data_IF_761585654364
#
_entry.id   IF_761585654364
#
_cell.length_a   1.000
_cell.length_b   1.000
_cell.length_c   1.000
_cell.angle_alpha   90.00
_cell.angle_beta   90.00
_cell.angle_gamma   90.00
#
_symmetry.space_group_name_H-M   'P 1'
#
loop_
_entity.id
_entity.type
_entity.pdbx_description
1 polymer ?
#
# COMPACT_ATOMS: atom_id res chain seq x y z
N UNK A 1 3.54 -37.60 -1.23
CA UNK A 1 4.94 -37.24 -1.77
C UNK A 1 4.98 -35.67 -2.67
N UNK A 2 5.98 -35.29 -2.46
CA UNK A 2 5.88 -33.86 -2.81
C UNK A 2 6.45 -33.97 -4.23
N UNK A 3 5.84 -33.04 -4.96
CA UNK A 3 6.27 -33.19 -6.76
C UNK A 3 6.38 -31.96 -7.20
N UNK A 4 7.52 -31.62 -8.16
CA UNK A 4 7.53 -30.59 -9.00
C UNK A 4 7.63 -31.10 -10.58
N UNK A 5 6.54 -30.42 -10.70
CA UNK A 5 5.80 -30.49 -12.17
C UNK A 5 5.99 -29.19 -12.86
N UNK A 6 5.90 -29.46 -14.27
CA UNK A 6 5.39 -28.42 -15.43
C UNK A 6 4.80 -29.15 -16.18
N UNK A 7 3.46 -28.80 -16.66
CA UNK A 7 2.43 -29.00 -17.57
C UNK A 7 2.38 -28.26 -18.55
N UNK A 8 1.90 -28.68 -19.86
CA UNK A 8 1.85 -27.92 -20.98
C UNK A 8 0.95 -27.20 -21.39
N UNK A 9 0.32 -26.73 -21.25
CA UNK A 9 -0.85 -25.88 -19.76
C UNK A 9 -0.03 -24.31 -20.02
N UNK A 10 1.36 -24.98 -19.62
CA UNK A 10 2.36 -23.70 -18.78
C UNK A 10 2.16 -23.27 -17.33
N UNK A 11 1.55 -24.29 -16.94
CA UNK A 11 0.95 -24.26 -15.12
C UNK A 11 2.68 -25.11 -14.89
N UNK A 12 3.07 -24.48 -13.77
CA UNK A 12 4.32 -25.35 -13.15
C UNK A 12 3.78 -25.39 -11.61
N UNK A 13 3.76 -26.30 -11.23
CA UNK A 13 3.98 -26.29 -9.33
C UNK A 13 5.06 -27.05 -8.89
N UNK A 14 4.96 -26.30 -7.65
CA UNK A 14 5.35 -27.72 -6.23
C UNK A 14 4.43 -27.92 -5.35
N UNK A 15 3.94 -29.21 -5.22
CA UNK A 15 2.96 -29.68 -3.97
C UNK A 15 2.90 -30.96 -4.03
N UNK A 16 2.08 -30.77 -2.96
CA UNK A 16 1.68 -32.63 -2.19
C UNK A 16 0.96 -33.43 -3.15
N UNK A 17 0.86 -34.15 -3.39
CA UNK A 17 0.17 -34.88 -4.87
C UNK A 17 -0.80 -35.43 -3.91
N UNK A 18 -2.36 -34.99 -4.17
CA UNK A 18 -3.66 -35.31 -3.68
C UNK A 18 -4.27 -37.26 -4.38
N UNK A 19 -4.71 -37.54 -3.13
CA UNK A 19 -5.28 -38.99 -3.49
C UNK A 19 -5.78 -39.27 -4.65
N UNK A 20 -5.45 -40.40 -5.09
CA UNK A 20 -6.16 -41.18 -6.36
C UNK A 20 -5.45 -41.65 -7.22
N UNK A 21 -4.28 -41.35 -7.66
CA UNK A 21 -3.21 -41.68 -8.05
C UNK A 21 -3.86 -41.19 -9.92
N UNK A 22 -3.23 -41.81 -10.94
CA UNK A 22 -3.29 -41.28 -12.49
C UNK A 22 -1.59 -41.13 -12.98
N UNK A 23 -1.64 -41.33 -14.15
CA UNK A 23 -0.56 -40.75 -14.87
C UNK A 23 -0.12 -39.29 -14.53
N UNK A 24 1.54 -39.61 -13.71
CA UNK A 24 1.87 -38.01 -13.64
C UNK A 24 1.90 -36.95 -14.57
N UNK A 25 1.94 -37.22 -16.04
CA UNK A 25 2.25 -36.35 -17.12
C UNK A 25 0.31 -35.91 -17.44
N UNK A 26 -0.32 -36.67 -16.87
CA UNK A 26 -1.41 -36.16 -17.29
C UNK A 26 -2.35 -34.88 -16.10
N UNK A 27 -2.25 -33.71 -16.88
CA UNK A 27 -3.11 -33.01 -15.77
C UNK A 27 -4.41 -32.91 -15.52
N UNK A 28 -4.90 -33.66 -15.78
CA UNK A 28 -6.36 -34.04 -14.99
C UNK A 28 -6.34 -35.15 -14.10
N UNK A 29 -5.26 -35.94 -13.92
CA UNK A 29 -5.03 -37.31 -13.43
C UNK A 29 -5.56 -36.65 -11.52
N UNK A 30 -5.96 -37.38 -10.86
CA UNK A 30 -6.69 -36.89 -9.24
C UNK A 30 -5.44 -36.73 -8.58
N UNK A 31 -4.12 -37.28 -8.63
CA UNK A 31 -2.97 -37.00 -8.15
C UNK A 31 -2.38 -35.46 -8.04
N UNK A 32 -2.69 -34.64 -9.49
CA UNK A 32 -2.58 -33.67 -10.09
C UNK A 32 -3.43 -32.11 -9.76
N UNK A 33 -4.57 -32.87 -8.47
CA UNK A 33 -5.14 -31.96 -8.26
C UNK A 33 -5.16 -30.79 -8.01
N UNK A 34 -3.86 -30.87 -6.68
CA UNK A 34 -3.24 -29.20 -6.37
C UNK A 34 -2.81 -28.40 -7.14
N UNK A 35 -1.90 -28.44 -8.80
CA UNK A 35 -1.77 -27.50 -9.79
C UNK A 35 -2.52 -27.53 -10.89
N UNK A 36 -3.87 -28.40 -10.62
CA UNK A 36 -4.72 -28.04 -11.52
C UNK A 36 -5.89 -27.28 -10.71
N UNK A 37 -6.49 -26.88 -9.52
CA UNK A 37 -6.86 -26.20 -8.36
C UNK A 37 -5.91 -25.90 -7.90
N UNK A 38 -5.16 -25.15 -7.39
CA UNK A 38 -4.29 -24.66 -6.23
C UNK A 38 -5.23 -24.01 -4.95
N UNK A 39 -6.45 -23.24 -5.22
CA UNK A 39 -7.08 -22.34 -4.67
C UNK A 39 -8.08 -23.53 -3.75
N UNK A 40 -8.51 -24.59 -4.36
CA UNK A 40 -9.39 -25.56 -3.32
C UNK A 40 -8.43 -26.47 -2.69
N UNK A 41 -7.34 -26.41 -2.99
CA UNK A 41 -5.87 -26.82 -2.28
C UNK A 41 -5.10 -26.67 -1.38
N UNK A 42 -5.22 -25.31 -0.88
CA UNK A 42 -4.02 -24.07 -0.43
C UNK A 42 -2.95 -25.18 0.88
N UNK A 43 -3.75 -26.38 1.33
CA UNK A 43 -2.63 -27.05 2.21
C UNK A 43 -1.55 -27.71 1.21
N UNK A 44 -2.17 -28.22 -0.19
CA UNK A 44 -1.00 -28.72 -0.45
C UNK A 44 -0.30 -27.99 -1.46
N UNK A 45 -0.32 -26.46 -1.67
CA UNK A 45 0.30 -26.12 -2.74
C UNK A 45 1.92 -25.75 -2.40
N UNK A 46 2.79 -25.68 -2.33
CA UNK A 46 3.97 -25.09 -1.68
C UNK A 46 4.62 -24.28 -2.57
N UNK A 47 4.59 -24.27 -3.65
CA UNK A 47 4.42 -23.19 -4.72
C UNK A 47 3.50 -23.47 -6.61
N UNK A 48 3.14 -22.55 -6.55
CA UNK A 48 2.41 -22.38 -8.11
C UNK A 48 2.71 -21.43 -9.23
N UNK A 49 2.64 -21.41 -10.21
CA UNK A 49 3.25 -20.49 -11.69
C UNK A 49 1.68 -19.40 -11.63
N UNK A 50 1.08 -20.00 -11.28
CA UNK A 50 -0.54 -18.84 -11.18
C UNK A 50 -0.68 -18.09 -9.95
N UNK A 51 -0.30 -18.23 -9.33
CA UNK A 51 -0.17 -17.34 -7.82
C UNK A 51 0.59 -15.85 -8.66
N UNK A 52 0.79 -14.81 -7.55
CA UNK A 52 0.91 -13.60 -7.79
C UNK A 52 2.68 -13.75 -7.42
N UNK A 53 3.33 -13.49 -8.49
CA UNK A 53 4.92 -13.71 -8.26
C UNK A 53 5.97 -12.69 -7.24
N UNK A 54 5.53 -11.78 -7.09
CA UNK A 54 5.65 -10.29 -6.42
C UNK A 54 6.92 -9.36 -7.25
N UNK A 55 7.04 -10.54 -8.87
CA UNK A 55 8.27 -9.67 -9.42
C UNK A 55 8.08 -7.83 -9.40
N UNK A 56 8.92 -7.04 -9.30
CA UNK A 56 9.11 -5.85 -9.50
C UNK A 56 8.87 -5.90 -11.22
N UNK A 57 8.37 -4.76 -11.40
CA UNK A 57 7.83 -4.27 -13.05
C UNK A 57 8.95 -3.02 -13.15
N UNK A 58 9.90 -1.96 -12.17
CA UNK A 58 10.61 -1.29 -12.09
C UNK A 58 11.70 -1.85 -11.04
N UNK A 59 12.45 -1.22 -10.99
CA UNK A 59 14.03 -0.80 -9.66
C UNK A 59 12.84 -0.27 -8.27
N UNK A 60 12.89 -0.32 -7.07
CA UNK A 60 12.47 0.60 -6.08
C UNK A 60 12.83 2.03 -6.39
N UNK A 61 11.72 3.00 -5.95
CA UNK A 61 11.51 3.95 -6.18
C UNK A 61 11.26 4.61 -4.80
N UNK A 62 12.43 5.69 -4.99
CA UNK A 62 12.41 6.19 -3.45
C UNK A 62 12.28 7.87 -3.95
N UNK A 63 11.45 8.27 -3.29
CA UNK A 63 11.13 10.08 -3.76
C UNK A 63 10.71 10.71 -2.69
N UNK A 64 11.50 11.79 -2.20
CA UNK A 64 11.40 13.50 -1.47
C UNK A 64 9.81 13.91 -1.86
N UNK A 65 8.60 14.03 -1.24
CA UNK A 65 7.51 14.76 -1.69
C UNK A 65 7.45 15.84 -0.75
N UNK A 66 7.52 16.80 -1.04
CA UNK A 66 7.12 18.39 -0.36
C UNK A 66 5.82 18.70 -0.19
N UNK A 67 5.28 18.33 0.81
CA UNK A 67 3.64 18.58 1.33
C UNK A 67 3.76 19.98 1.22
N UNK A 68 3.20 20.99 0.34
CA UNK A 68 3.45 22.66 0.98
C UNK A 68 2.06 22.82 1.73
N UNK A 69 2.80 23.70 2.43
CA UNK A 69 1.87 24.85 3.41
C UNK A 69 0.38 24.84 3.16
N UNK A 70 -0.40 24.80 4.07
CA UNK A 70 -2.16 24.99 4.11
C UNK A 70 -1.96 26.46 4.93
N UNK A 71 -2.16 27.63 4.95
CA UNK A 71 -2.94 28.66 4.99
C UNK A 71 -3.38 28.72 6.24
N UNK A 72 -3.19 29.52 7.45
CA UNK A 72 -4.68 29.80 8.59
C UNK A 72 -5.87 30.22 7.80
N UNK A 73 -7.06 29.52 8.36
CA UNK A 73 -8.39 29.95 8.10
C UNK A 73 -9.27 30.62 9.24
N UNK A 74 -9.31 31.72 9.08
CA UNK A 74 -10.45 32.48 10.22
C UNK A 74 -11.82 33.07 9.60
N UNK A 75 -13.02 32.74 9.31
CA UNK A 75 -14.06 33.39 8.80
C UNK A 75 -15.15 33.88 9.84
N UNK A 76 -15.24 35.23 9.95
CA UNK A 76 -16.60 35.74 10.80
C UNK A 76 -17.77 35.94 10.18
N UNK A 77 -18.73 35.44 10.65
CA UNK A 77 -19.95 35.36 10.17
C UNK A 77 -20.77 36.66 11.48
N UNK A 78 -21.28 37.50 10.56
CA UNK A 78 -21.95 38.76 11.26
C UNK A 78 -23.20 38.76 10.69
N UNK A 79 -24.57 38.45 11.49
CA UNK A 79 -25.76 38.52 11.20
C UNK A 79 -25.85 40.50 11.56
N UNK A 80 -25.79 41.85 10.39
CA UNK A 80 -26.23 42.59 10.71
C UNK A 80 -27.94 42.86 10.28
N UNK A 81 -28.30 42.76 11.34
CA UNK A 81 -30.25 43.51 10.96
C UNK A 81 -29.78 44.75 10.35
N UNK A 82 -30.47 45.03 9.02
CA UNK A 82 -30.03 46.69 8.75
C UNK A 82 -31.66 46.88 8.89
N UNK A 83 -31.66 48.23 9.65
CA UNK A 83 -31.26 49.60 9.58
C UNK A 83 -31.18 50.22 10.59
N UNK A 84 -30.22 50.81 11.32
CA UNK A 84 -29.79 52.46 11.23
C UNK A 84 -28.50 52.52 11.85
N UNK A 85 -28.16 53.52 11.35
CA UNK A 85 -26.74 54.18 11.27
C UNK A 85 -26.22 54.20 12.76
N UNK A 86 -25.24 53.62 13.18
CA UNK A 86 -24.76 53.73 14.64
C UNK A 86 -23.35 53.98 14.31
N UNK A 87 -23.02 55.17 15.00
CA UNK A 87 -21.95 56.39 14.98
C UNK A 87 -20.67 55.46 15.90
N UNK A 88 -20.85 54.04 16.36
CA UNK A 88 -20.05 53.20 16.63
C UNK A 88 -20.34 51.87 16.70
N UNK A 89 -19.33 50.94 16.97
CA UNK A 89 -19.65 49.62 16.71
C UNK A 89 -20.42 48.93 17.36
N UNK A 90 -21.37 48.47 17.18
CA UNK A 90 -22.68 47.10 18.16
C UNK A 90 -22.24 46.60 18.91
N UNK A 91 -22.24 46.35 19.78
CA UNK A 91 -21.75 45.02 20.91
C UNK A 91 -22.33 43.59 20.55
N UNK A 92 -23.70 43.68 19.95
CA UNK A 92 -24.65 42.86 20.45
C UNK A 92 -24.45 42.08 18.83
N UNK A 93 -24.31 40.71 18.07
CA UNK A 93 -23.93 40.11 17.50
C UNK A 93 -24.06 38.63 17.16
N UNK A 94 -25.01 37.81 16.95
CA UNK A 94 -24.46 36.32 16.84
C UNK A 94 -23.12 35.53 15.96
N UNK A 95 -22.15 35.59 16.68
CA UNK A 95 -21.11 35.25 15.90
C UNK A 95 -20.53 33.65 15.77
N UNK A 96 -20.54 33.79 14.56
CA UNK A 96 -19.85 32.65 14.19
C UNK A 96 -18.66 32.31 13.39
N UNK A 97 -17.56 31.45 13.57
CA UNK A 97 -16.29 31.21 13.25
C UNK A 97 -16.56 30.05 12.59
N UNK A 98 -15.58 29.72 11.53
CA UNK A 98 -15.13 28.81 10.69
C UNK A 98 -13.52 28.61 11.01
N UNK A 99 -13.35 28.07 11.90
CA UNK A 99 -11.60 28.00 12.03
C UNK A 99 -11.09 26.66 11.75
N UNK A 100 -11.42 26.28 10.38
CA UNK A 100 -11.06 24.96 10.00
C UNK A 100 -11.09 25.55 8.16
N UNK A 101 -9.56 25.27 7.68
CA UNK A 101 -9.61 25.03 6.26
C UNK A 101 -9.20 23.58 5.93
N UNK A 102 -9.47 22.95 4.75
CA UNK A 102 -8.81 21.40 4.33
C UNK A 102 -8.88 21.72 2.98
N UNK A 103 -7.87 21.03 2.42
CA UNK A 103 -7.34 21.00 1.06
C UNK A 103 -7.10 19.39 0.79
N UNK A 104 -7.64 18.81 -0.20
CA UNK A 104 -7.55 17.37 -0.86
C UNK A 104 -6.53 18.02 -2.04
N UNK A 105 -5.63 17.19 -2.49
CA UNK A 105 -4.49 17.11 -3.39
C UNK A 105 -3.85 15.81 -4.09
N UNK A 106 -4.28 15.65 -5.14
CA UNK A 106 -3.48 14.20 -5.61
C UNK A 106 -1.75 14.83 -5.75
N UNK A 107 -1.09 13.82 -5.46
CA UNK A 107 0.36 14.20 -5.77
C UNK A 107 1.34 12.90 -6.73
N UNK A 108 1.60 13.23 -7.78
CA UNK A 108 2.66 11.80 -8.36
C UNK A 108 3.98 11.46 -7.78
N UNK A 109 3.71 10.41 -7.43
CA UNK A 109 4.94 9.62 -6.78
C UNK A 109 6.18 8.88 -7.52
N UNK A 110 5.10 7.96 -7.83
CA UNK A 110 5.80 7.62 -9.41
C UNK A 110 5.21 7.66 -10.43
N UNK A 111 5.85 7.94 -11.89
CA UNK A 111 4.89 7.62 -13.19
C UNK A 111 5.42 6.25 -14.06
N UNK A 112 4.46 5.51 -14.58
CA UNK A 112 4.97 4.72 -15.12
C UNK A 112 4.42 4.14 -16.61
N UNK A 113 4.71 3.30 -17.31
CA UNK A 113 4.20 3.32 -18.36
C UNK A 113 3.74 1.65 -19.03
N UNK A 114 2.91 1.24 -17.40
CA UNK A 114 2.68 -0.34 -17.63
C UNK A 114 1.37 -1.17 -18.35
N UNK A 115 0.62 0.17 -18.46
CA UNK A 115 -1.22 -0.28 -19.27
C UNK A 115 -1.69 -0.84 -18.66
N UNK A 116 -1.75 -0.81 -17.11
CA UNK A 116 -2.55 -1.71 -16.59
C UNK A 116 -2.58 -0.99 -14.94
N UNK A 117 -3.15 -1.01 -14.15
CA UNK A 117 -2.86 -0.49 -12.35
C UNK A 117 -2.46 -1.94 -11.68
N UNK A 118 -0.84 -1.59 -11.63
CA UNK A 118 -0.54 -2.37 -11.14
C UNK A 118 -0.61 -2.57 -9.09
N UNK A 119 -0.34 -3.71 -9.13
CA UNK A 119 0.00 -3.90 -7.26
C UNK A 119 0.64 -3.07 -7.17
N UNK A 120 1.25 -2.68 -5.24
CA UNK A 120 2.30 -1.69 -5.33
C UNK A 120 2.17 -1.73 -3.56
N UNK A 121 3.29 -1.44 -3.29
CA UNK A 121 3.18 -1.17 -1.53
C UNK A 121 3.86 0.58 -1.70
N UNK A 122 3.96 1.30 -0.88
CA UNK A 122 4.38 2.70 -0.34
C UNK A 122 4.73 2.37 1.07
N UNK A 123 5.98 2.66 1.49
CA UNK A 123 6.32 2.94 2.47
C UNK A 123 6.90 4.70 2.76
N UNK A 124 6.76 4.70 4.19
CA UNK A 124 7.42 5.88 4.83
C UNK A 124 7.68 5.71 6.48
N UNK A 125 9.06 6.20 6.20
CA UNK A 125 9.92 6.37 7.66
C UNK A 125 10.08 4.61 8.50
N UNK A 126 10.28 3.43 6.99
CA UNK A 126 10.27 1.78 7.66
C UNK A 126 9.10 1.49 7.65
N UNK A 127 7.89 1.74 7.34
CA UNK A 127 6.94 1.20 7.12
C UNK A 127 5.98 0.95 6.24
N UNK A 128 5.18 -0.12 5.51
CA UNK A 128 4.22 0.39 4.76
C UNK A 128 3.25 1.32 5.27
N UNK A 129 2.73 2.06 4.12
CA UNK A 129 1.61 3.24 4.51
C UNK A 129 0.35 2.88 3.93
N UNK A 130 -0.66 2.81 4.90
CA UNK A 130 -2.18 2.22 4.53
C UNK A 130 -2.71 3.88 4.43
N UNK A 131 -4.06 3.44 3.40
CA UNK A 131 -4.37 4.77 3.30
C UNK A 131 -5.30 5.31 4.63
N UNK A 132 -5.26 6.84 4.54
CA UNK A 132 -5.47 7.33 5.56
C UNK A 132 -4.22 7.87 6.86
N UNK A 133 -3.07 7.59 6.58
CA UNK A 133 -2.07 7.41 7.50
C UNK A 133 -1.45 9.10 7.01
N UNK A 134 -0.95 9.33 8.95
CA UNK A 134 -0.89 10.44 9.40
C UNK A 134 0.38 10.70 9.05
N UNK A 135 0.97 12.00 8.27
CA UNK A 135 2.36 12.28 7.88
C UNK A 135 2.71 13.32 8.65
N UNK A 136 1.93 14.25 9.26
CA UNK A 136 2.21 15.44 10.08
C UNK A 136 1.05 16.04 11.10
N UNK A 137 1.52 15.90 12.54
CA UNK A 137 0.75 16.33 13.16
C UNK A 137 1.56 17.41 13.47
N UNK A 138 1.14 19.01 13.36
CA UNK A 138 1.44 19.83 14.31
C UNK A 138 0.29 20.34 15.67
N UNK A 139 0.63 21.07 16.14
CA UNK A 139 -0.61 21.30 17.50
C UNK A 139 -1.89 22.29 17.14
N UNK A 140 -2.19 22.39 18.18
CA UNK A 140 -4.06 22.75 17.87
C UNK A 140 -4.75 22.01 16.28
N UNK A 141 -4.82 20.72 16.32
CA UNK A 141 -5.58 20.23 15.55
C UNK A 141 -4.98 20.43 13.88
N UNK A 142 -4.00 20.67 13.57
CA UNK A 142 -3.53 21.06 11.99
C UNK A 142 -2.70 19.66 11.82
N UNK A 143 -3.35 18.96 11.12
CA UNK A 143 -3.04 17.67 10.62
C UNK A 143 -2.99 17.25 8.99
N UNK A 144 -1.82 16.27 8.89
CA UNK A 144 -2.09 15.55 7.33
C UNK A 144 -2.42 14.54 6.84
N UNK A 145 -3.28 13.69 6.27
CA UNK A 145 -2.83 12.55 5.94
C UNK A 145 -2.64 12.14 4.20
N UNK A 146 -2.16 10.95 3.80
CA UNK A 146 -2.15 10.69 2.91
C UNK A 146 -3.03 8.86 2.40
N UNK A 147 -2.85 8.95 1.44
CA UNK A 147 -3.85 7.70 1.06
C UNK A 147 -2.94 7.37 -0.15
N UNK A 148 -1.76 6.31 -0.42
CA UNK A 148 -1.36 5.74 -0.93
C UNK A 148 -2.70 5.44 -2.58
N UNK A 149 -2.19 5.31 -3.80
CA UNK A 149 -3.35 5.05 -4.94
C UNK A 149 -2.64 4.54 -6.00
N UNK A 150 -3.30 3.45 -7.11
CA UNK A 150 -2.37 3.52 -8.54
C UNK A 150 -3.69 3.68 -9.20
N UNK A 151 -3.02 4.13 -10.58
CA UNK A 151 -3.43 4.04 -11.95
C UNK A 151 -2.82 3.45 -12.98
N UNK A 152 -3.16 3.76 -14.53
CA UNK A 152 -2.42 2.65 -15.10
C UNK A 152 -1.56 3.58 -15.97
N UNK A 153 -0.94 5.34 -15.22
CA UNK A 153 -0.16 5.71 -14.94
C UNK A 153 0.92 5.89 -14.34
N UNK A 154 0.66 6.18 -13.11
CA UNK A 154 1.02 6.22 -11.82
C UNK A 154 0.90 5.96 -10.53
N UNK A 155 1.77 5.72 -9.67
CA UNK A 155 1.61 5.59 -8.23
C UNK A 155 1.58 6.49 -7.92
N UNK A 156 0.60 7.44 -6.87
CA UNK A 156 -0.12 8.62 -6.48
C UNK A 156 -0.14 8.44 -5.41
N UNK A 157 -0.08 9.87 -4.46
CA UNK A 157 -0.69 10.10 -2.97
C UNK A 157 -2.25 11.47 -2.87
N UNK A 158 -3.23 10.56 -2.31
CA UNK A 158 -4.13 11.77 -2.47
C UNK A 158 -3.73 11.81 -0.67
N UNK A 159 -3.15 13.57 -0.74
CA UNK A 159 -2.72 13.80 0.80
C UNK A 159 -4.36 14.33 0.94
N UNK A 160 -4.41 14.67 2.39
CA UNK A 160 -5.98 15.48 2.76
C UNK A 160 -5.05 16.35 3.83
N UNK A 161 -5.16 17.47 3.85
CA UNK A 161 -4.73 18.29 5.12
C UNK A 161 -5.73 19.74 6.00
N UNK A 162 -5.72 19.54 6.82
CA UNK A 162 -6.59 20.32 7.64
C UNK A 162 -5.61 21.73 8.30
N UNK A 163 -6.07 22.70 7.87
CA UNK A 163 -5.37 23.64 9.18
C UNK A 163 -7.01 24.72 9.78
N UNK A 164 -5.68 25.37 11.09
CA UNK A 164 -7.08 26.05 11.70
C UNK A 164 -6.91 27.60 11.95
N UNK A 165 -6.97 28.21 12.86
CA UNK A 165 -6.50 29.72 12.59
C UNK A 165 -5.06 30.25 11.79
N UNK A 166 -4.03 28.94 12.64
CA UNK A 166 -2.48 28.87 12.04
C UNK A 166 -2.09 27.99 10.54
N UNK A 167 -1.58 28.26 10.14
CA UNK A 167 -0.91 27.70 8.92
C UNK A 167 -0.33 26.36 9.55
N UNK A 168 -0.39 24.76 8.78
CA UNK A 168 0.07 24.03 8.52
C UNK A 168 1.20 23.91 7.94
N UNK A 169 2.29 23.66 8.68
CA UNK A 169 3.91 24.44 7.75
C UNK A 169 3.99 23.08 6.59
N UNK A 170 5.01 23.04 5.76
CA UNK A 170 5.49 22.29 5.08
C UNK A 170 6.25 21.22 5.55
N UNK A 171 6.30 20.32 4.97
CA UNK A 171 7.17 19.31 5.70
C UNK A 171 7.14 18.04 4.10
N UNK A 172 8.59 18.08 4.16
CA UNK A 172 9.41 17.01 3.27
C UNK A 172 9.52 15.30 3.49
N UNK A 173 8.60 14.84 3.45
CA UNK A 173 9.11 12.88 3.41
C UNK A 173 9.32 12.37 2.34
N UNK A 174 10.41 11.62 2.83
CA UNK A 174 10.41 10.59 1.50
C UNK A 174 9.93 9.35 1.57
N UNK A 175 9.80 9.17 0.47
CA UNK A 175 8.83 7.73 0.08
C UNK A 175 9.20 6.89 -0.73
N UNK A 176 9.02 5.18 -0.48
CA UNK A 176 9.64 4.28 -1.31
C UNK A 176 8.64 4.21 -1.83
N UNK A 177 8.11 3.47 -3.34
CA UNK A 177 7.26 2.47 -3.49
C UNK A 177 7.64 1.20 -4.18
N UNK A 178 7.26 0.02 -4.18
CA UNK A 178 7.33 -0.90 -5.01
C UNK A 178 6.64 -1.39 -5.52
N UNK A 179 6.47 -1.44 -7.42
CA UNK A 179 5.69 -1.48 -8.06
C UNK A 179 5.61 -3.00 -8.59
N UNK A 180 4.38 -3.71 -8.64
CA UNK A 180 4.61 -5.19 -9.25
C UNK A 180 4.11 -5.46 -10.46
N UNK A 181 4.59 -6.39 -11.54
CA UNK A 181 4.62 -6.71 -12.26
C UNK A 181 3.14 -7.79 -12.22
N UNK A 182 2.21 -7.16 -13.61
CA UNK A 182 1.33 -8.41 -13.61
C UNK A 182 2.26 -9.63 -14.61
N UNK A 183 2.58 -10.85 -14.31
CA UNK A 183 3.35 -11.47 -15.21
C UNK A 183 2.33 -12.67 -15.95
N UNK A 184 2.34 -12.39 -17.10
CA UNK A 184 1.73 -13.43 -17.77
C UNK A 184 2.93 -14.32 -18.98
N UNK A 185 1.82 -15.55 -19.32
CA UNK A 185 2.81 -16.66 -19.85
C UNK A 185 3.18 -16.19 -21.31
N UNK A 186 4.53 -16.20 -21.36
CA UNK A 186 5.20 -15.59 -22.73
C UNK A 186 5.46 -16.52 -23.68
N UNK A 187 4.77 -16.06 -24.95
CA UNK A 187 5.14 -17.47 -26.32
C UNK A 187 6.84 -17.61 -26.28
N UNK A 188 7.03 -19.13 -26.50
CA UNK A 188 8.05 -19.22 -27.15
C UNK A 188 9.29 -19.36 -26.08
N UNK A 189 9.01 -18.96 -24.63
CA UNK A 189 9.19 -19.15 -23.06
C UNK A 189 9.28 -20.19 -22.85
N UNK A 190 10.48 -20.56 -21.76
CA UNK A 190 10.14 -22.51 -21.45
C UNK A 190 9.34 -22.19 -20.42
N UNK A 191 8.97 -23.77 -20.29
CA UNK A 191 7.80 -24.12 -19.34
C UNK A 191 8.51 -24.38 -17.91
N UNK A 192 9.57 -25.20 -17.55
CA UNK A 192 10.19 -25.26 -17.15
C UNK A 192 11.89 -25.31 -17.35
N UNK A 193 12.88 -24.72 -17.28
CA UNK A 193 14.02 -25.08 -17.51
C UNK A 193 14.84 -23.59 -17.19
N UNK A 194 15.94 -23.34 -17.98
CA UNK A 194 17.35 -22.84 -17.93
C UNK A 194 16.77 -22.08 -19.25
N UNK A 195 17.11 -20.82 -19.62
CA UNK A 195 17.33 -19.88 -20.75
C UNK A 195 18.66 -18.88 -20.23
N UNK A 196 19.79 -19.67 -21.06
CA UNK A 196 21.17 -18.97 -20.38
C UNK A 196 21.38 -19.38 -18.95
N UNK A 197 21.38 -18.83 -17.93
CA UNK A 197 22.26 -18.72 -16.79
C UNK A 197 20.43 -18.87 -15.79
N UNK A 198 19.84 -17.88 -16.82
CA UNK A 198 18.23 -17.81 -15.39
C UNK A 198 17.57 -19.07 -15.52
N UNK A 199 17.14 -19.60 -14.56
CA UNK A 199 16.13 -20.74 -14.05
C UNK A 199 14.53 -19.60 -14.59
N UNK A 200 13.89 -20.54 -15.89
CA UNK A 200 12.44 -19.85 -16.10
C UNK A 200 11.18 -20.60 -15.86
N UNK A 201 10.29 -20.46 -15.34
CA UNK A 201 9.37 -20.95 -14.87
C UNK A 201 8.00 -20.33 -14.99
N UNK A 202 6.60 -21.52 -15.34
CA UNK A 202 5.38 -20.92 -16.15
C UNK A 202 5.61 -20.44 -17.34
N UNK A 203 6.34 -20.66 -18.49
CA UNK A 203 6.46 -19.86 -19.79
C UNK A 203 6.77 -18.25 -19.61
N UNK A 204 8.31 -18.16 -18.57
CA UNK A 204 8.55 -16.77 -18.21
C UNK A 204 7.63 -15.88 -17.49
N UNK A 205 6.58 -16.68 -16.27
CA UNK A 205 6.16 -15.71 -15.35
C UNK A 205 7.05 -15.85 -13.87
N UNK A 206 7.95 -16.66 -14.01
CA UNK A 206 9.27 -16.48 -13.36
C UNK A 206 10.38 -16.79 -13.62
N UNK A 207 11.24 -15.70 -13.77
CA UNK A 207 12.69 -15.71 -14.22
C UNK A 207 13.65 -14.35 -13.61
N UNK A 208 14.47 -15.65 -13.05
CA UNK A 208 15.65 -15.25 -11.92
C UNK A 208 16.44 -14.10 -12.38
N UNK A 209 16.76 -13.61 -13.07
CA UNK A 209 16.96 -12.21 -13.68
C UNK A 209 15.87 -11.49 -13.35
N UNK A 210 15.11 -10.94 -12.56
CA UNK A 210 14.30 -10.22 -12.19
C UNK A 210 14.48 -10.12 -10.71
N UNK A 211 13.72 -9.02 -10.57
CA UNK A 211 13.54 -8.72 -9.06
C UNK A 211 12.36 -9.28 -8.35
N UNK A 212 12.35 -9.81 -7.00
CA UNK A 212 11.39 -10.26 -6.30
C UNK A 212 10.97 -10.15 -5.43
N UNK A 213 9.85 -9.76 -4.83
CA UNK A 213 9.64 -9.71 -3.11
C UNK A 213 10.03 -10.41 -2.16
N UNK A 214 10.72 -10.75 -1.29
CA UNK A 214 11.52 -11.89 -0.07
C UNK A 214 10.82 -11.12 1.35
N UNK A 215 11.08 -12.42 1.69
CA UNK A 215 11.13 -11.64 3.09
C UNK A 215 12.81 -11.14 3.74
N UNK A 216 12.74 -10.45 4.14
CA UNK A 216 14.00 -9.49 4.54
C UNK A 216 14.22 -9.67 6.13
N UNK A 217 15.47 -9.44 6.59
CA UNK A 217 15.66 -9.43 7.51
C UNK A 217 15.48 -7.76 8.55
N UNK A 218 15.53 -8.08 10.10
CA UNK A 218 14.95 -6.52 10.51
C UNK A 218 16.24 -5.71 10.19
N UNK A 219 15.38 -4.40 9.18
CA UNK A 219 16.30 -3.08 8.97
C UNK A 219 17.41 -3.23 7.40
N UNK A 220 16.61 -4.00 7.05
CA UNK A 220 16.95 -4.40 5.54
C UNK A 220 16.48 -3.63 4.76
N UNK A 221 15.22 -3.22 4.83
CA UNK A 221 13.95 -2.84 4.49
C UNK A 221 13.24 -1.77 4.84
N UNK A 222 12.77 -1.03 4.19
CA UNK A 222 11.52 -0.08 4.99
C UNK A 222 10.27 -1.24 4.28
N UNK A 223 9.88 -1.62 4.02
CA UNK A 223 8.50 -2.65 3.91
C UNK A 223 8.28 -3.55 5.05
N UNK A 224 7.19 -3.43 5.27
CA UNK A 224 6.77 -4.58 5.90
C UNK A 224 5.61 -5.38 5.74
N UNK A 225 4.85 -6.22 5.88
CA UNK A 225 3.32 -6.95 5.99
C UNK A 225 3.14 -7.10 7.58
N UNK A 226 1.66 -6.49 8.07
CA UNK A 226 1.07 -6.38 9.35
C UNK A 226 0.76 -7.36 9.25
N UNK A 227 0.24 -8.75 10.16
CA UNK A 227 0.01 -9.81 10.19
C UNK A 227 -1.44 -9.48 10.94
N UNK A 228 -1.92 -8.79 10.96
CA UNK A 228 -3.07 -8.15 11.77
C UNK A 228 -3.33 -7.13 12.15
N UNK A 229 -4.32 -6.31 12.92
CA UNK A 229 -5.14 -5.31 12.53
C UNK A 229 -3.96 -3.97 13.11
N UNK A 230 -3.91 -2.85 12.07
CA UNK A 230 -2.89 -1.91 12.36
C UNK A 230 -3.63 -0.58 12.86
N UNK A 231 -4.80 -0.33 12.90
CA UNK A 231 -5.17 0.61 13.59
C UNK A 231 -6.84 0.58 14.46
N UNK A 232 -6.34 0.95 15.12
CA UNK A 232 -7.68 1.38 16.33
C UNK A 232 -7.80 2.50 16.89
N UNK A 233 -9.64 2.41 16.66
CA UNK A 233 -10.08 4.16 17.09
C UNK A 233 -10.68 4.25 18.63
N UNK A 234 -10.03 5.25 19.19
CA UNK A 234 -10.89 5.15 20.66
C UNK A 234 -11.10 6.71 20.61
N UNK A 235 -12.14 7.35 21.23
CA UNK A 235 -12.39 8.30 21.93
C UNK A 235 -12.74 9.46 20.30
N UNK A 236 -12.62 8.97 19.70
CA UNK A 236 -12.41 9.92 18.08
C UNK A 236 -11.15 9.99 17.57
N UNK A 237 -10.06 9.75 18.23
CA UNK A 237 -9.01 9.89 17.89
C UNK A 237 -8.12 8.34 17.29
N UNK A 238 -7.18 8.42 16.84
CA UNK A 238 -6.19 7.16 16.06
C UNK A 238 -5.01 6.77 16.63
N UNK A 239 -5.03 5.82 17.15
CA UNK A 239 -3.70 4.88 16.78
C UNK A 239 -3.34 4.13 15.91
N UNK A 240 -2.25 4.22 15.32
CA UNK A 240 -1.56 3.29 13.85
C UNK A 240 0.09 2.87 14.63
N UNK A 241 -0.24 1.22 14.27
CA UNK A 241 0.53 0.87 14.11
C UNK A 241 1.22 -0.27 13.57
N UNK A 242 2.26 -0.01 12.69
CA UNK A 242 2.70 -0.90 11.44
C UNK A 242 3.92 -0.76 11.17
N UNK A 243 4.51 -2.14 11.11
CA UNK A 243 5.86 -2.18 10.80
C UNK A 243 7.12 -1.95 12.18
N UNK A 244 6.09 -2.30 13.32
CA UNK A 244 6.70 -1.93 14.74
C UNK A 244 6.56 -0.46 15.04
N UNK A 245 6.45 0.51 13.86
CA UNK A 245 6.02 1.86 14.13
C UNK A 245 4.60 2.43 14.86
N UNK A 246 5.24 3.06 16.06
CA UNK A 246 3.95 3.45 16.65
C UNK A 246 2.99 5.47 15.87
N UNK A 247 2.27 5.42 15.41
CA UNK A 247 1.49 6.70 15.34
C UNK A 247 0.61 6.94 16.44
N UNK A 248 0.36 8.19 17.53
CA UNK A 248 -1.00 8.02 18.15
C UNK A 248 -1.50 9.39 17.87
N UNK A 249 -2.78 10.13 17.68
CA UNK A 249 -3.30 11.17 18.11
C UNK A 249 -3.41 11.59 19.37
N UNK A 250 -3.16 13.11 19.57
CA UNK A 250 -3.01 13.38 20.65
C UNK A 250 -4.60 13.10 21.62
N UNK A 251 -4.67 12.69 22.73
CA UNK A 251 -5.75 12.30 23.66
C UNK A 251 -6.45 10.95 23.50
N UNK A 252 -5.85 9.86 22.48
CA UNK A 252 -6.30 8.39 22.21
C UNK A 252 -6.29 8.20 23.66
N UNK A 253 -7.65 8.02 24.05
CA UNK A 253 -7.39 6.60 25.23
C UNK A 253 -7.16 5.26 25.08
N UNK A 254 -7.01 4.69 24.28
CA UNK A 254 -7.23 3.08 23.88
C UNK A 254 -6.07 2.58 24.34
N UNK A 255 -5.95 1.31 24.08
CA UNK A 255 -4.80 0.23 25.24
C UNK A 255 -3.71 -0.17 23.71
N UNK A 256 -4.40 0.27 22.72
CA UNK A 256 -3.73 -0.75 21.45
C UNK A 256 -2.85 -0.97 21.36
N UNK A 257 -1.65 -1.89 20.52
CA UNK A 257 -0.31 -2.13 20.82
C UNK A 257 0.35 -2.60 19.11
N UNK A 258 -0.87 -2.94 18.67
CA UNK A 258 -0.61 -3.27 17.16
C UNK A 258 0.00 -4.85 16.77
N UNK A 259 -0.12 -5.04 15.65
CA UNK A 259 -0.15 -7.00 15.58
C UNK A 259 1.64 -6.91 15.14
N UNK A 260 1.74 -8.48 15.14
CA UNK A 260 3.07 -8.81 14.44
C UNK A 260 3.07 -8.20 13.25
N UNK A 261 4.64 -8.53 12.61
CA UNK A 261 4.96 -7.71 11.19
C UNK A 261 6.01 -8.89 10.51
N UNK A 262 6.09 -9.12 9.39
CA UNK A 262 7.09 -9.84 8.78
C UNK A 262 8.09 -8.40 7.60
N UNK A 263 9.27 -8.34 8.05
CA UNK A 263 10.31 -7.65 7.20
C UNK A 263 10.14 -8.00 6.18
N UNK A 264 9.36 -7.59 4.60
CA UNK A 264 9.54 -7.84 3.00
C UNK A 264 10.37 -6.77 2.26
N UNK A 265 11.61 -7.44 1.19
CA UNK A 265 11.86 -6.63 0.56
C UNK A 265 12.51 -7.27 -0.38
N UNK A 266 13.29 -6.53 -1.56
CA UNK A 266 14.23 -6.97 -2.58
C UNK A 266 15.55 -7.10 -2.69
#
# INVERSE_FOLDING_TARGET
>A
MIAVRGFPNGVVACFVEAPGGGNIRDFDAPRNRPAKDPVSWPENVIWHSDFFQYELAMPLQTRTITHATLAGYSQIYRLTPTIAAVASPPTDGIYFTRITQTRATDITLVTHNLGYVPLFFVSLGGRVITNGTVVQVAGNGLTRWVSPFATSSIIGLREIAASRTSALPAVDCTYQALIFRNTETTPGRTICGLEGDNLVLGGGRVDTSQQYLRSALAGETDFDFDLGETIDIANGRCRHVSGGVTTTEADYSGSFTGSGFIPVGV
#
